data_IF_717197190621
#
_entry.id   IF_717197190621
#
_cell.length_a   1.000
_cell.length_b   1.000
_cell.length_c   1.000
_cell.angle_alpha   90.00
_cell.angle_beta   90.00
_cell.angle_gamma   90.00
#
_symmetry.space_group_name_H-M   'P 1'
#
loop_
_entity.id
_entity.type
_entity.pdbx_description
1 polymer ?
#
# COMPACT_ATOMS: atom_id res chain seq x y z
N UNK A 1 6.56 -1.57 -0.60
CA UNK A 1 5.67 -0.64 -0.13
C UNK A 1 5.36 -0.93 1.45
N UNK A 2 5.15 -0.04 1.78
CA UNK A 2 4.78 -0.04 3.44
C UNK A 2 4.87 -1.46 4.11
N UNK A 3 3.55 -2.45 3.48
CA UNK A 3 3.40 -3.47 4.24
C UNK A 3 4.45 -4.27 4.30
N UNK A 4 5.57 -4.31 3.34
CA UNK A 4 6.81 -4.90 2.82
C UNK A 4 7.72 -4.39 4.15
N UNK A 5 7.60 -3.32 3.93
CA UNK A 5 8.71 -2.51 5.20
C UNK A 5 8.39 -2.86 6.60
N UNK A 6 6.81 -3.21 7.07
CA UNK A 6 6.47 -3.46 8.12
C UNK A 6 6.59 -4.93 8.69
N UNK A 7 6.67 -5.59 7.44
CA UNK A 7 6.68 -6.94 7.27
C UNK A 7 8.40 -7.31 7.99
N UNK A 8 9.39 -6.49 7.70
CA UNK A 8 10.75 -6.58 7.58
C UNK A 8 11.13 -6.06 9.13
N UNK A 9 10.00 -5.36 9.54
CA UNK A 9 10.31 -4.48 11.08
C UNK A 9 10.08 -5.06 11.81
N UNK A 10 8.85 -6.05 11.82
CA UNK A 10 7.29 -6.67 12.91
C UNK A 10 7.89 -7.67 11.94
N UNK A 11 8.08 -8.89 12.98
CA UNK A 11 7.23 -10.43 12.73
C UNK A 11 5.97 -10.30 11.90
N UNK A 12 5.02 -10.86 11.17
CA UNK A 12 4.27 -10.88 10.55
C UNK A 12 3.14 -11.88 11.38
N UNK A 13 2.22 -11.92 11.40
CA UNK A 13 1.24 -12.92 12.34
C UNK A 13 1.29 -14.13 11.66
N UNK A 14 1.76 -15.22 12.47
CA UNK A 14 1.29 -16.54 11.65
C UNK A 14 0.13 -17.16 11.83
N UNK A 15 -0.63 -16.25 10.65
CA UNK A 15 -1.82 -16.76 10.48
C UNK A 15 -2.06 -18.22 9.51
N UNK A 16 -2.87 -18.94 9.57
CA UNK A 16 -3.40 -19.99 8.43
C UNK A 16 -3.88 -19.21 7.09
N UNK A 17 -3.87 -20.05 6.21
CA UNK A 17 -3.30 -19.44 5.27
C UNK A 17 -5.24 -19.34 5.01
N UNK A 18 -5.86 -18.07 4.82
CA UNK A 18 -7.01 -17.77 4.32
C UNK A 18 -8.15 -18.51 3.42
N UNK A 19 -8.69 -19.34 3.39
CA UNK A 19 -9.72 -20.13 2.53
C UNK A 19 -10.55 -19.23 1.37
N UNK A 20 -10.48 -19.32 0.60
CA UNK A 20 -11.18 -18.43 -0.65
C UNK A 20 -12.19 -18.35 -0.32
N UNK A 21 -13.13 -19.56 0.14
CA UNK A 21 -14.16 -19.54 0.59
C UNK A 21 -14.70 -18.46 1.16
N UNK A 22 -14.19 -18.55 2.39
CA UNK A 22 -13.74 -17.53 3.61
C UNK A 22 -13.94 -16.22 3.21
N UNK A 23 -13.07 -15.75 2.05
CA UNK A 23 -12.96 -14.32 1.89
C UNK A 23 -14.38 -14.26 1.03
N UNK A 24 -14.55 -15.24 0.11
CA UNK A 24 -16.12 -14.71 -0.82
C UNK A 24 -17.63 -14.43 0.01
N UNK A 25 -17.09 -15.30 0.81
CA UNK A 25 -18.38 -15.16 1.61
C UNK A 25 -18.07 -14.22 1.99
N UNK A 26 -17.30 -13.37 2.98
CA UNK A 26 -16.97 -11.99 3.81
C UNK A 26 -17.35 -10.69 2.70
N UNK A 27 -16.56 -11.05 1.41
CA UNK A 27 -17.24 -10.36 0.03
C UNK A 27 -18.69 -9.99 -0.58
N UNK A 28 -19.33 -11.29 -0.28
CA UNK A 28 -20.82 -11.18 -0.24
C UNK A 28 -21.74 -10.47 0.74
N UNK A 29 -21.10 -11.06 2.01
CA UNK A 29 -21.69 -9.81 3.24
C UNK A 29 -21.61 -8.66 3.29
N UNK A 30 -20.65 -8.32 2.91
CA UNK A 30 -19.83 -6.84 3.09
C UNK A 30 -20.91 -5.97 1.88
N UNK A 31 -20.90 -6.59 0.48
CA UNK A 31 -21.96 -6.24 -0.36
C UNK A 31 -23.58 -6.25 -0.03
N UNK A 32 -24.02 -7.19 0.26
CA UNK A 32 -25.43 -7.10 1.34
C UNK A 32 -25.69 -6.22 2.14
N UNK A 33 -24.38 -5.91 3.41
CA UNK A 33 -24.68 -5.15 4.44
C UNK A 33 -23.46 -4.73 5.13
N UNK A 34 -22.89 -4.02 4.62
CA UNK A 34 -21.88 -3.21 5.45
C UNK A 34 -21.58 -3.16 6.90
N UNK A 35 -22.82 -2.65 7.08
CA UNK A 35 -23.10 -2.28 8.28
C UNK A 35 -22.97 -3.83 9.60
N UNK A 36 -23.97 -4.68 8.70
CA UNK A 36 -23.56 -6.17 9.34
C UNK A 36 -22.62 -6.01 9.80
N UNK A 37 -21.47 -6.43 8.20
CA UNK A 37 -19.94 -6.82 8.90
C UNK A 37 -19.10 -5.72 9.61
N UNK A 38 -19.80 -4.67 9.71
CA UNK A 38 -18.93 -3.79 11.03
C UNK A 38 -19.48 -4.00 12.33
N UNK A 39 -20.76 -4.28 12.28
CA UNK A 39 -21.42 -4.83 13.39
C UNK A 39 -20.66 -5.58 14.07
N UNK A 40 -20.42 -6.74 13.52
CA UNK A 40 -20.33 -8.38 13.43
C UNK A 40 -18.15 -7.97 14.02
N UNK A 41 -17.68 -6.82 13.51
CA UNK A 41 -16.35 -6.65 13.80
C UNK A 41 -16.07 -6.09 15.26
N UNK A 42 -17.25 -4.99 15.35
CA UNK A 42 -17.45 -3.93 16.86
C UNK A 42 -17.99 -5.89 17.72
N UNK A 43 -18.33 -6.78 17.36
CA UNK A 43 -18.73 -7.61 18.61
C UNK A 43 -17.27 -8.73 18.62
N UNK A 44 -16.45 -8.56 17.46
CA UNK A 44 -15.51 -9.67 17.26
C UNK A 44 -14.21 -8.91 18.10
N UNK A 45 -14.09 -7.25 18.11
CA UNK A 45 -12.77 -6.50 18.11
C UNK A 45 -13.33 -5.11 18.15
N UNK A 46 -14.14 -4.70 19.27
CA UNK A 46 -14.55 -3.41 19.40
C UNK A 46 -12.96 -2.35 19.48
N UNK A 47 -11.48 -2.79 19.73
CA UNK A 47 -10.55 -1.70 19.85
C UNK A 47 -10.35 -1.78 17.94
N UNK A 48 -10.01 -2.72 17.33
CA UNK A 48 -10.28 -2.97 15.75
C UNK A 48 -11.24 -1.75 15.08
N UNK A 49 -12.91 -2.92 15.60
CA UNK A 49 -13.62 -1.74 15.01
C UNK A 49 -13.80 0.13 15.19
N UNK A 50 -12.99 0.54 16.13
CA UNK A 50 -12.80 2.11 16.55
C UNK A 50 -11.45 2.93 15.27
N UNK A 51 -10.61 1.97 14.89
CA UNK A 51 -9.02 2.27 14.76
C UNK A 51 -9.44 1.84 13.04
N UNK A 52 -10.02 1.03 12.60
CA UNK A 52 -10.14 0.84 11.04
C UNK A 52 -11.21 1.62 10.18
N UNK A 53 -10.74 2.24 8.79
CA UNK A 53 -11.32 2.84 8.22
C UNK A 53 -12.49 1.95 7.50
N UNK A 54 -14.05 2.35 8.45
CA UNK A 54 -15.08 1.90 8.11
C UNK A 54 -15.59 2.01 7.05
N UNK A 55 -15.13 2.39 5.66
CA UNK A 55 -15.45 2.80 4.05
C UNK A 55 -14.32 1.70 3.43
N UNK A 56 -13.52 1.26 4.29
CA UNK A 56 -12.34 -0.16 3.05
C UNK A 56 -12.45 -1.25 3.76
N UNK A 57 -13.63 -1.67 3.01
CA UNK A 57 -13.96 -2.85 2.90
C UNK A 57 -12.71 -4.15 3.83
N UNK A 58 -11.25 -4.11 2.17
CA UNK A 58 -10.29 -4.85 2.92
C UNK A 58 -9.61 -4.77 3.97
N UNK A 59 -9.85 -3.39 4.82
CA UNK A 59 -9.59 -3.26 6.04
C UNK A 59 -10.59 -4.43 6.94
N UNK A 60 -11.71 -3.99 7.02
CA UNK A 60 -12.49 -4.28 7.55
C UNK A 60 -12.76 -5.85 7.57
N UNK A 61 -12.75 -6.47 6.61
CA UNK A 61 -13.04 -8.21 6.26
C UNK A 61 -11.48 -8.58 7.00
N UNK A 62 -10.08 -8.07 6.43
CA UNK A 62 -9.03 -8.53 6.56
C UNK A 62 -9.52 -9.01 8.41
N UNK A 63 -9.61 -7.64 8.97
CA UNK A 63 -9.77 -8.12 10.45
C UNK A 63 -10.95 -9.06 11.36
N UNK A 64 -12.04 -9.07 10.18
CA UNK A 64 -12.78 -10.54 10.51
C UNK A 64 -12.01 -11.59 9.86
N UNK A 65 -11.72 -11.96 8.74
CA UNK A 65 -10.84 -12.93 8.45
C UNK A 65 -9.68 -13.42 9.48
N UNK A 66 -8.87 -12.65 10.26
CA UNK A 66 -7.95 -12.63 11.44
C UNK A 66 -9.25 -13.90 12.63
N UNK A 67 -10.41 -12.94 13.21
CA UNK A 67 -10.97 -13.13 14.48
C UNK A 67 -11.46 -14.13 13.64
N UNK A 68 -11.95 -14.34 12.93
CA UNK A 68 -12.90 -16.25 12.19
C UNK A 68 -11.90 -17.45 12.04
N UNK A 69 -10.43 -16.85 12.13
CA UNK A 69 -9.51 -17.69 11.54
C UNK A 69 -8.64 -18.15 12.89
N UNK A 70 -8.27 -17.26 13.49
CA UNK A 70 -7.12 -17.26 15.01
C UNK A 70 -8.34 -17.35 16.38
N UNK A 71 -9.85 -16.81 16.30
CA UNK A 71 -10.42 -17.01 17.38
C UNK A 71 -10.42 -16.17 18.34
N UNK A 72 -9.22 -15.32 18.13
CA UNK A 72 -8.95 -14.09 19.03
C UNK A 72 -9.10 -12.56 18.46
N UNK A 73 -9.38 -11.72 18.79
CA UNK A 73 -9.25 -10.57 18.33
C UNK A 73 -8.12 -10.01 16.93
N UNK A 74 -8.50 -9.71 16.31
CA UNK A 74 -7.35 -9.23 15.52
C UNK A 74 -6.32 -7.98 15.82
N UNK A 75 -6.81 -7.20 16.52
CA UNK A 75 -6.26 -6.66 17.65
C UNK A 75 -4.83 -6.90 18.53
N UNK A 76 -5.31 -8.09 19.17
CA UNK A 76 -4.68 -9.16 19.96
C UNK A 76 -3.19 -9.73 18.99
N UNK A 77 -3.74 -10.13 17.50
CA UNK A 77 -2.59 -10.75 16.81
C UNK A 77 -1.75 -9.93 16.78
N UNK A 78 -2.27 -8.39 16.03
CA UNK A 78 -1.44 -7.50 15.82
C UNK A 78 -0.48 -7.25 16.79
N UNK A 79 -0.80 -7.04 18.39
CA UNK A 79 -0.01 -6.21 19.10
C UNK A 79 1.33 -7.95 19.12
N UNK A 80 0.81 -9.09 19.41
CA UNK A 80 1.45 -10.12 19.44
C UNK A 80 2.76 -10.41 18.62
N UNK A 81 2.26 -10.24 17.27
CA UNK A 81 3.11 -9.83 15.99
C UNK A 81 3.97 -8.44 16.14
N UNK A 82 3.47 -7.82 16.61
CA UNK A 82 4.52 -6.44 17.34
C UNK A 82 5.18 -6.76 17.85
N UNK A 83 5.43 -7.19 19.14
CA UNK A 83 6.49 -8.00 20.08
C UNK A 83 7.29 -9.22 19.67
N UNK A 84 6.86 -9.57 18.35
CA UNK A 84 8.05 -10.51 17.80
C UNK A 84 9.30 -9.40 16.81
N UNK A 85 9.94 -9.04 17.31
CA UNK A 85 10.50 -7.49 16.85
C UNK A 85 11.46 -8.45 16.14
N UNK A 86 12.43 -8.01 14.76
CA UNK A 86 13.40 -9.08 14.44
C UNK A 86 14.81 -8.60 15.08
N UNK A 87 15.80 -9.79 15.29
CA UNK A 87 16.94 -9.68 16.71
C UNK A 87 18.08 -8.33 15.88
N UNK A 88 18.01 -7.98 14.49
CA UNK A 88 18.62 -6.48 14.32
C UNK A 88 18.18 -5.14 14.70
N UNK A 89 19.34 -4.38 14.63
CA UNK A 89 18.66 -2.88 14.60
C UNK A 89 18.45 -2.88 12.84
N UNK A 90 17.20 -1.91 13.14
CA UNK A 90 16.53 -1.58 11.53
C UNK A 90 16.42 -0.18 11.76
N UNK A 91 17.41 1.06 10.95
CA UNK A 91 16.92 1.92 10.74
C UNK A 91 16.22 2.25 9.46
N UNK A 92 15.34 3.03 9.22
CA UNK A 92 14.26 3.46 8.25
C UNK A 92 14.17 5.07 8.33
N UNK A 93 15.05 5.29 6.66
CA UNK A 93 15.46 6.32 6.31
C UNK A 93 14.49 6.92 5.25
N UNK A 94 13.73 8.30 4.95
CA UNK A 94 13.02 8.18 4.20
C UNK A 94 13.58 9.51 2.94
N UNK A 95 14.07 9.31 2.01
CA UNK A 95 13.98 9.84 0.88
C UNK A 95 12.60 10.91 0.22
N UNK A 96 12.45 11.97 0.52
CA UNK A 96 11.76 12.78 0.14
C UNK A 96 12.09 14.16 -0.66
N UNK A 97 11.00 15.09 -1.03
CA UNK A 97 11.35 16.24 -2.27
C UNK A 97 9.57 16.76 -1.79
N UNK A 98 9.75 18.19 -2.08
CA UNK A 98 9.03 19.14 -2.38
C UNK A 98 8.00 19.02 -3.48
N UNK A 99 6.77 19.29 -3.00
CA UNK A 99 5.42 18.90 -3.42
C UNK A 99 5.80 19.36 -4.92
N UNK A 100 5.98 20.11 -5.60
CA UNK A 100 6.15 21.14 -6.81
C UNK A 100 7.70 20.14 -7.85
N UNK A 101 8.60 20.06 -7.00
CA UNK A 101 9.44 18.88 -7.60
C UNK A 101 8.92 17.77 -8.04
N UNK A 102 8.82 17.15 -6.78
CA UNK A 102 7.83 15.78 -7.41
C UNK A 102 6.54 15.57 -8.07
N UNK A 103 5.95 16.89 -8.47
CA UNK A 103 4.81 16.71 -9.55
C UNK A 103 5.45 17.18 -10.41
N UNK A 104 6.40 17.67 -10.66
CA UNK A 104 7.36 18.12 -12.53
C UNK A 104 8.02 16.48 -12.25
N UNK A 105 8.27 15.72 -11.79
CA UNK A 105 9.17 14.97 -12.03
C UNK A 105 8.41 13.83 -12.85
N UNK A 106 7.20 13.42 -11.26
CA UNK A 106 5.85 12.54 -12.13
C UNK A 106 5.49 12.58 -13.40
N UNK A 107 5.24 13.85 -13.67
CA UNK A 107 5.17 14.28 -14.86
C UNK A 107 5.50 14.00 -16.27
N UNK A 108 7.40 14.22 -15.81
CA UNK A 108 8.08 14.18 -16.99
C UNK A 108 8.44 12.54 -16.70
N UNK A 109 8.34 11.41 -15.17
CA UNK A 109 8.33 10.37 -16.09
C UNK A 109 7.42 9.87 -16.67
N UNK A 110 6.43 10.39 -16.31
CA UNK A 110 4.82 9.55 -16.74
C UNK A 110 4.81 9.61 -18.74
N UNK A 111 5.49 10.98 -18.87
CA UNK A 111 5.71 11.41 -20.04
C UNK A 111 7.07 10.60 -21.00
N UNK A 112 7.53 10.49 -20.26
CA UNK A 112 8.59 9.30 -20.67
C UNK A 112 8.29 7.39 -21.00
N UNK A 113 7.66 7.00 -20.08
CA UNK A 113 6.90 5.97 -19.80
C UNK A 113 5.81 5.65 -20.99
N UNK A 114 5.29 6.71 -21.47
CA UNK A 114 4.03 6.63 -22.48
C UNK A 114 5.38 7.39 -23.75
N UNK A 115 5.62 7.94 -24.16
CA UNK A 115 7.00 7.93 -25.17
C UNK A 115 7.71 6.59 -25.44
N UNK A 116 7.89 5.84 -23.83
CA UNK A 116 8.75 4.06 -24.03
C UNK A 116 7.63 3.37 -24.53
N UNK A 117 6.85 3.53 -24.86
CA UNK A 117 5.75 2.61 -25.38
C UNK A 117 4.96 1.66 -23.93
N UNK A 118 4.74 2.45 -23.27
CA UNK A 118 3.88 1.64 -21.85
C UNK A 118 2.35 1.51 -22.71
N UNK A 119 1.97 2.40 -23.51
CA UNK A 119 0.22 2.04 -23.72
C UNK A 119 0.61 0.67 -24.89
N UNK A 120 1.36 0.47 -25.73
CA UNK A 120 1.53 -0.66 -26.66
C UNK A 120 2.29 -1.87 -25.68
N UNK A 121 2.49 -1.59 -24.73
CA UNK A 121 3.01 -2.64 -23.78
C UNK A 121 1.50 -3.10 -22.93
N UNK A 122 0.64 -2.08 -22.68
CA UNK A 122 -0.70 -2.73 -21.81
C UNK A 122 -1.19 -3.53 -23.30
N UNK A 123 -1.63 -3.03 -24.49
CA UNK A 123 -2.04 -3.43 -25.53
C UNK A 123 -1.77 -5.24 -25.40
N UNK A 124 -0.16 -5.15 -25.90
CA UNK A 124 0.22 -6.70 -26.35
C UNK A 124 0.08 -7.40 -25.12
N UNK A 125 0.12 -7.28 -23.74
CA UNK A 125 -0.41 -8.15 -22.53
C UNK A 125 -1.98 -8.45 -22.65
N UNK A 126 -2.94 -7.31 -22.97
CA UNK A 126 -4.09 -7.74 -23.48
C UNK A 126 -4.44 -8.45 -24.23
N UNK A 127 -3.48 -8.20 -25.65
CA UNK A 127 -3.94 -8.87 -26.71
C UNK A 127 -3.64 -10.85 -26.59
N UNK A 128 -2.32 -11.17 -25.43
CA UNK A 128 -1.66 -12.27 -25.12
C UNK A 128 -2.81 -12.98 -23.69
N UNK A 129 -3.81 -12.34 -23.67
CA UNK A 129 -4.95 -13.13 -22.98
C UNK A 129 -4.45 -12.85 -21.31
N UNK A 130 -3.80 -11.73 -21.33
CA UNK A 130 -3.27 -11.75 -19.91
C UNK A 130 -4.48 -10.61 -19.13
N UNK A 131 -5.41 -11.09 -17.95
CA UNK A 131 -6.65 -10.67 -17.92
C UNK A 131 -6.63 -9.15 -17.00
N UNK A 132 -7.23 -8.41 -17.88
CA UNK A 132 -7.58 -6.75 -17.04
C UNK A 132 -7.29 -6.59 -15.76
N UNK A 133 -8.36 -7.93 -15.09
CA UNK A 133 -8.81 -7.43 -14.00
C UNK A 133 -7.43 -7.89 -13.27
N UNK A 134 -6.44 -9.10 -13.57
CA UNK A 134 -4.88 -9.33 -12.76
C UNK A 134 -4.49 -8.21 -11.95
N UNK A 135 -4.17 -8.68 -10.84
CA UNK A 135 -3.51 -7.95 -9.76
C UNK A 135 -2.12 -6.74 -10.31
N UNK A 136 -1.45 -7.45 -11.39
CA UNK A 136 0.05 -6.56 -12.26
C UNK A 136 -1.03 -5.69 -13.23
N UNK A 137 -1.95 -5.75 -13.34
CA UNK A 137 -2.67 -5.14 -14.64
C UNK A 137 -3.53 -3.95 -13.85
N UNK A 138 -3.45 -4.07 -12.48
CA UNK A 138 -3.99 -3.33 -11.88
C UNK A 138 -2.93 -1.61 -11.37
N UNK A 139 -1.82 -1.53 -11.39
CA UNK A 139 -0.83 -1.41 -11.11
C UNK A 139 -1.04 0.26 -11.60
N UNK A 140 0.00 1.56 -11.25
CA UNK A 140 -0.28 2.83 -11.89
C UNK A 140 0.37 3.26 -13.15
N UNK A 141 -0.32 3.56 -13.94
CA UNK A 141 0.10 3.49 -15.96
C UNK A 141 -0.62 2.05 -16.58
N UNK A 142 -0.74 1.47 -15.94
CA UNK A 142 -1.27 0.13 -16.36
C UNK A 142 -3.40 -0.15 -16.33
N UNK A 143 -3.31 0.24 -14.59
CA UNK A 143 -4.51 0.87 -14.88
C UNK A 143 -4.94 1.60 -15.34
N UNK A 144 -4.80 2.96 -15.62
CA UNK A 144 -5.39 4.11 -16.55
C UNK A 144 -5.06 3.53 -17.45
N UNK A 145 -4.66 2.98 -18.49
CA UNK A 145 -4.51 2.61 -19.76
C UNK A 145 -5.62 1.86 -20.15
N UNK A 146 -5.57 1.04 -19.39
CA UNK A 146 -6.89 -0.37 -18.96
C UNK A 146 -8.29 0.55 -19.22
N UNK A 147 -8.16 1.48 -18.52
CA UNK A 147 -9.21 2.07 -18.13
C UNK A 147 -9.87 3.37 -19.24
N UNK A 148 -8.61 3.87 -20.08
CA UNK A 148 -8.42 4.14 -21.22
C UNK A 148 -8.95 3.03 -22.66
N UNK A 149 -8.60 2.41 -22.58
CA UNK A 149 -8.83 1.19 -23.69
C UNK A 149 -10.42 0.34 -24.12
N UNK A 150 -10.99 0.98 -22.23
CA UNK A 150 -11.86 0.17 -22.16
C UNK A 150 -13.04 1.38 -22.38
N UNK A 151 -12.53 2.26 -22.83
CA UNK A 151 -13.30 3.71 -23.12
C UNK A 151 -13.68 4.45 -21.51
N UNK A 152 -13.11 4.01 -20.24
CA UNK A 152 -13.88 4.50 -19.26
C UNK A 152 -13.07 5.75 -18.69
N UNK A 153 -11.70 6.29 -19.89
CA UNK A 153 -10.35 7.57 -19.53
C UNK A 153 -10.68 8.06 -21.18
N UNK A 154 -10.86 9.05 -21.63
CA UNK A 154 -10.27 9.93 -22.60
C UNK A 154 -9.40 9.76 -23.10
N UNK A 155 -8.72 9.65 -24.33
CA UNK A 155 -7.27 9.44 -24.39
C UNK A 155 -6.46 10.37 -24.23
N UNK A 156 -7.02 12.23 -24.38
CA UNK A 156 -6.53 13.14 -23.78
C UNK A 156 -6.14 13.32 -22.41
N UNK A 157 -6.84 12.36 -21.49
CA UNK A 157 -6.59 12.54 -19.91
C UNK A 157 -5.80 11.39 -19.27
N UNK A 158 -5.48 10.85 -20.39
CA UNK A 158 -4.17 9.38 -19.80
C UNK A 158 -3.08 9.92 -19.18
N UNK A 159 -2.03 10.80 -19.42
CA UNK A 159 -1.37 11.35 -18.87
C UNK A 159 -1.48 12.28 -17.39
N UNK A 160 -2.48 12.94 -17.66
CA UNK A 160 -3.03 13.35 -16.28
C UNK A 160 -3.76 12.64 -14.97
N UNK A 161 -4.38 11.70 -15.74
CA UNK A 161 -4.32 10.46 -15.00
C UNK A 161 -3.16 9.88 -14.01
N UNK A 162 -2.62 9.38 -15.08
CA UNK A 162 -1.63 8.48 -14.67
C UNK A 162 -0.79 9.24 -13.38
N UNK A 163 -0.47 10.65 -13.81
CA UNK A 163 0.28 11.55 -12.69
C UNK A 163 -0.53 11.79 -11.21
N UNK A 164 -1.95 12.13 -11.49
CA UNK A 164 -2.68 11.87 -10.56
C UNK A 164 -2.76 10.83 -9.84
N UNK A 165 -2.45 9.45 -10.36
CA UNK A 165 -2.78 7.93 -9.26
C UNK A 165 -1.39 8.41 -8.73
N UNK A 166 -0.31 8.43 -9.50
CA UNK A 166 0.59 8.85 -9.00
C UNK A 166 1.29 9.39 -7.98
N UNK A 167 0.54 10.80 -7.86
CA UNK A 167 0.47 11.74 -6.79
C UNK A 167 -0.27 11.20 -5.34
N UNK A 168 -1.49 10.57 -5.56
CA UNK A 168 -1.84 10.01 -4.54
C UNK A 168 -1.53 8.81 -4.06
N UNK A 169 -0.89 8.09 -4.62
CA UNK A 169 -0.06 6.89 -4.26
C UNK A 169 1.01 7.61 -3.10
N UNK A 170 2.21 8.58 -3.78
CA UNK A 170 2.57 9.33 -2.82
C UNK A 170 2.41 9.93 -1.74
N UNK A 171 1.25 10.53 -1.76
CA UNK A 171 0.15 10.80 -0.63
C UNK A 171 0.32 9.93 0.61
N UNK A 172 -0.29 8.61 -0.06
CA UNK A 172 -0.53 7.38 0.86
C UNK A 172 0.84 6.94 1.62
N UNK A 173 2.05 6.78 0.76
CA UNK A 173 3.60 6.41 1.33
C UNK A 173 3.57 7.51 2.06
N UNK A 174 3.77 8.84 1.85
CA UNK A 174 4.12 9.47 3.17
C UNK A 174 3.14 9.51 4.21
N UNK A 175 1.86 9.63 4.37
CA UNK A 175 1.04 9.27 5.48
C UNK A 175 1.08 8.06 6.02
N UNK A 176 1.75 6.59 5.62
CA UNK A 176 1.92 5.57 5.79
C UNK A 176 3.67 5.75 6.90
N UNK A 177 4.51 6.28 6.50
CA UNK A 177 5.79 6.91 6.47
C UNK A 177 5.48 7.61 7.60
N UNK A 178 4.87 8.30 8.44
CA UNK A 178 4.54 9.43 9.41
C UNK A 178 4.45 8.54 10.62
N UNK A 179 3.23 7.62 10.16
CA UNK A 179 2.66 6.40 11.01
C UNK A 179 3.17 5.24 11.65
N UNK A 180 4.14 4.72 11.09
CA UNK A 180 4.95 4.12 10.90
C UNK A 180 6.10 4.34 12.27
N UNK A 181 6.73 5.82 11.93
CA UNK A 181 8.13 6.27 12.46
C UNK A 181 8.99 5.63 12.05
N UNK A 182 10.22 7.00 11.53
CA UNK A 182 11.14 6.68 11.00
C UNK A 182 12.40 7.52 11.58
N UNK A 183 13.67 6.96 11.07
CA UNK A 183 14.77 7.74 12.49
C UNK A 183 15.12 9.20 11.57
N UNK A 184 14.71 9.07 9.70
CA UNK A 184 15.27 10.59 9.64
C UNK A 184 14.57 10.54 8.00
N UNK A 185 14.26 11.91 7.81
CA UNK A 185 13.53 12.55 6.88
C UNK A 185 14.42 13.30 5.75
N UNK A 186 15.52 12.90 4.86
CA UNK A 186 15.98 13.43 3.84
C UNK A 186 15.46 14.22 3.09
N UNK A 187 15.37 15.51 3.03
CA UNK A 187 14.42 16.25 1.56
C UNK A 187 15.15 17.08 0.61
N UNK A 188 15.32 16.50 -0.05
CA UNK A 188 15.68 17.19 -1.48
C UNK A 188 16.92 16.36 -2.43
N UNK A 189 17.60 16.85 -2.64
CA UNK A 189 19.25 16.09 -3.20
C UNK A 189 20.35 16.35 -1.93
N UNK A 190 19.89 15.04 -0.64
CA UNK A 190 21.21 15.60 -0.03
C UNK A 190 22.76 15.22 -0.09
N UNK A 191 23.29 16.68 0.17
CA UNK A 191 24.88 15.81 -0.10
C UNK A 191 25.38 14.88 0.69
N UNK A 192 26.29 14.21 -0.20
CA UNK A 192 27.18 12.98 0.42
C UNK A 192 27.28 13.07 1.85
N UNK A 193 27.93 14.63 2.20
CA UNK A 193 29.00 14.69 3.60
C UNK A 193 27.25 14.43 4.70
N UNK A 194 26.07 15.08 4.10
CA UNK A 194 24.78 14.18 4.97
C UNK A 194 24.45 13.20 5.32
N UNK A 195 24.66 12.43 4.21
CA UNK A 195 24.21 11.11 4.30
C UNK A 195 25.24 10.63 4.75
N UNK A 196 26.67 10.57 4.93
CA UNK A 196 27.61 10.33 5.79
C UNK A 196 27.48 10.65 7.37
N UNK A 197 26.90 11.64 7.74
CA UNK A 197 26.99 11.89 9.19
C UNK A 197 25.50 11.41 9.86
N UNK A 198 24.91 11.05 8.82
CA UNK A 198 23.64 10.37 9.28
C UNK A 198 24.07 9.19 9.37
N UNK A 199 24.33 8.38 8.08
CA UNK A 199 24.74 7.03 8.77
C UNK A 199 25.82 6.87 9.60
N UNK A 200 27.36 7.71 10.26
CA UNK A 200 27.41 7.80 11.79
C UNK A 200 26.71 7.76 12.76
N UNK A 201 25.78 8.38 12.86
CA UNK A 201 24.44 8.67 13.98
C UNK A 201 24.26 7.49 14.42
N UNK A 202 23.70 7.03 13.33
CA UNK A 202 22.84 5.53 12.87
C UNK A 202 23.43 4.45 13.29
N UNK A 203 24.94 4.69 13.10
CA UNK A 203 25.87 3.44 13.12
C UNK A 203 26.16 3.66 15.26
N UNK A 204 26.18 4.99 15.67
CA UNK A 204 26.55 4.93 17.08
C UNK A 204 25.12 4.49 18.15
N UNK A 205 24.52 4.68 17.43
CA UNK A 205 22.76 4.13 17.87
C UNK A 205 22.64 2.36 17.91
N UNK A 206 23.26 1.70 17.58
CA UNK A 206 23.30 0.03 17.33
C UNK A 206 24.06 -0.68 17.95
N UNK A 207 23.97 -0.16 19.21
CA UNK A 207 25.05 -0.96 20.39
C UNK A 207 24.14 -0.82 21.76
#
# INVERSE_FOLDING_TARGET
TGLYVRALRDDLPKLPAVPASLRQALMQDWQRSAAACLARLTTLDPQAAAHIDRHNPRRVLRALEICLLSGTSATAVWAEAARLRRPWPLHLVVLDREDADLRARLAARCAAMLRQGLLEEVVGLLQRGVSPDCRPMRALGYRQCNEMLQGRLPRPQLEAAIVQASWQYVRRQRTWWRHVGVDSWLVGDPPSTQISALLRRLAATSH
#
